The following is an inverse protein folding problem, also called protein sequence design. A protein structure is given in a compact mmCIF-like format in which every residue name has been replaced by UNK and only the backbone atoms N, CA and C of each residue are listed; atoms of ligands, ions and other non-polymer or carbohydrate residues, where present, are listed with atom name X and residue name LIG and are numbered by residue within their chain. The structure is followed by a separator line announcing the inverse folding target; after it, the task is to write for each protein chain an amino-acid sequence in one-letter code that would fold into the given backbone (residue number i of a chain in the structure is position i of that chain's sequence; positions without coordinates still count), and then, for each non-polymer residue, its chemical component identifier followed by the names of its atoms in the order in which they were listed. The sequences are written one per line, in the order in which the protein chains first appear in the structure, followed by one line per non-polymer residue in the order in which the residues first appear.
data_IF_172448608380
#
_entry.id   IF_172448608380
#
_cell.length_a   1.000
_cell.length_b   1.000
_cell.length_c   1.000
_cell.angle_alpha   90.00
_cell.angle_beta   90.00
_cell.angle_gamma   90.00
#
_symmetry.space_group_name_H-M   'P 1'
#
loop_
_entity.id
_entity.type
_entity.pdbx_description
1 polymer ?
#
# COMPACT_ATOMS: atom_id res chain seq x y z
N UNK A 1 10.31 -8.57 -5.30
CA UNK A 1 11.16 -7.32 -3.76
C UNK A 1 10.51 -7.93 -2.92
N UNK A 2 11.78 -7.78 -1.27
CA UNK A 2 11.44 -8.61 -0.08
C UNK A 2 10.09 -7.28 0.86
N UNK A 3 8.98 -7.93 0.70
CA UNK A 3 7.97 -7.61 1.28
C UNK A 3 7.55 -7.58 2.65
N UNK A 4 7.56 -6.79 3.71
CA UNK A 4 7.41 -7.13 4.80
C UNK A 4 5.66 -6.58 5.54
N UNK A 5 5.09 -7.25 6.42
CA UNK A 5 3.88 -6.30 7.15
C UNK A 5 3.94 -5.07 8.19
N UNK A 6 3.36 -4.27 7.89
CA UNK A 6 3.60 -3.46 8.53
C UNK A 6 2.75 -2.78 9.28
N UNK A 7 1.58 -2.99 8.86
CA UNK A 7 0.20 -3.17 9.87
C UNK A 7 -0.88 -4.07 9.26
N UNK A 8 -1.27 -4.84 10.18
CA UNK A 8 -2.42 -5.71 9.97
C UNK A 8 -3.87 -5.94 10.80
N UNK A 9 -4.08 -4.92 10.43
CA UNK A 9 -6.27 -4.77 11.17
C UNK A 9 -6.91 -5.31 10.07
N UNK A 10 -7.94 -5.84 10.86
CA UNK A 10 -9.48 -6.20 9.79
C UNK A 10 -9.44 -5.08 8.93
N UNK A 11 -9.66 -3.76 8.84
CA UNK A 11 -10.16 -2.73 8.14
C UNK A 11 -9.06 -2.28 7.20
N UNK A 12 -7.72 -2.39 7.52
CA UNK A 12 -6.33 -1.78 7.46
C UNK A 12 -5.10 -2.62 7.23
N UNK A 13 -4.65 -2.96 6.22
CA UNK A 13 -3.42 -3.93 5.90
C UNK A 13 -2.67 -3.07 4.65
N UNK A 14 -1.24 -2.92 5.44
CA UNK A 14 -0.05 -2.67 4.46
C UNK A 14 0.94 -3.49 4.48
N UNK A 15 2.05 -3.22 3.87
CA UNK A 15 3.26 -4.11 3.51
C UNK A 15 4.13 -2.95 2.88
N UNK A 16 5.43 -3.35 3.48
CA UNK A 16 6.30 -2.39 3.15
C UNK A 16 7.53 -3.37 2.25
N UNK A 17 8.21 -2.46 1.29
CA UNK A 17 9.45 -2.78 0.83
C UNK A 17 10.08 -1.84 0.65
N UNK A 18 11.69 -2.10 1.03
CA UNK A 18 12.51 -1.13 1.03
C UNK A 18 13.23 -0.63 -0.59
N UNK A 19 13.33 0.84 -0.69
CA UNK A 19 14.02 1.34 -1.82
C UNK A 19 14.98 2.16 -1.39
N UNK A 20 15.46 2.59 -2.45
CA UNK A 20 16.61 3.55 -1.67
C UNK A 20 16.23 4.88 -1.42
N UNK A 21 15.45 5.63 -1.64
CA UNK A 21 14.58 6.98 -0.89
C UNK A 21 13.91 6.40 -0.10
N UNK A 22 13.35 5.36 0.37
CA UNK A 22 12.78 5.27 1.81
C UNK A 22 11.52 3.66 1.26
N UNK A 23 10.56 4.08 1.36
CA UNK A 23 9.57 2.44 1.23
C UNK A 23 8.57 2.61 0.14
N UNK A 24 8.33 1.74 -0.88
CA UNK A 24 7.12 1.47 -1.61
C UNK A 24 6.51 0.70 -0.66
N UNK A 25 5.20 1.25 -1.02
CA UNK A 25 4.37 0.58 0.28
C UNK A 25 2.58 0.06 -0.91
N UNK A 26 2.07 -0.85 -0.39
CA UNK A 26 0.95 -1.31 -0.73
C UNK A 26 0.08 -1.38 0.32
N UNK A 27 -1.22 -0.81 0.11
CA UNK A 27 -1.90 -0.66 1.53
C UNK A 27 -3.31 -1.35 0.73
N UNK A 28 -3.82 -1.76 1.38
CA UNK A 28 -5.47 -2.34 1.24
C UNK A 28 -6.40 -1.81 2.55
N UNK A 29 -7.51 -0.99 2.77
CA UNK A 29 -8.15 0.03 2.94
C UNK A 29 -9.71 -0.37 3.18
N UNK A 30 -10.32 -1.00 4.24
CA UNK A 30 -11.92 -1.14 3.59
C UNK A 30 -12.32 0.22 3.73
N UNK A 31 -13.22 0.05 3.51
CA UNK A 31 -14.50 1.99 3.32
C UNK A 31 -15.68 1.24 3.81
N UNK A 32 -16.67 2.07 3.67
CA UNK A 32 -17.99 1.89 4.25
C UNK A 32 -18.67 0.81 2.90
N UNK A 33 -18.74 0.69 1.86
CA UNK A 33 -18.77 -0.07 0.63
C UNK A 33 -17.85 -0.53 -0.62
N UNK A 34 -16.86 -0.29 0.06
CA UNK A 34 -15.74 -0.56 -0.83
C UNK A 34 -14.58 -1.16 -0.08
N UNK A 35 -13.27 -1.18 -0.96
CA UNK A 35 -11.57 -1.56 -0.70
C UNK A 35 -11.26 -0.47 -1.48
N UNK A 36 -10.04 0.32 -1.10
CA UNK A 36 -9.20 0.81 -1.60
C UNK A 36 -7.93 0.18 -1.53
N UNK A 37 -7.49 0.13 -2.91
CA UNK A 37 -6.41 -0.64 -2.72
C UNK A 37 -4.85 0.96 -3.33
N UNK A 38 -4.14 1.19 -2.69
CA UNK A 38 -3.02 1.60 -2.83
C UNK A 38 -1.96 1.17 -3.34
N UNK A 39 -0.53 1.85 -4.10
CA UNK A 39 0.83 1.18 -4.43
C UNK A 39 0.86 2.70 -4.42
N UNK A 40 1.54 3.21 -3.43
CA UNK A 40 2.75 4.06 -3.12
C UNK A 40 4.15 4.59 -2.72
N UNK A 41 4.83 5.38 -2.87
CA UNK A 41 5.94 5.46 -2.44
C UNK A 41 5.90 6.71 -1.34
N UNK A 42 6.57 6.12 -0.38
CA UNK A 42 7.11 6.76 1.14
C UNK A 42 8.96 7.32 0.72
N UNK A 43 8.63 8.81 0.23
CA UNK A 43 10.31 9.16 0.34
C UNK A 43 10.21 9.70 1.96
N UNK A 44 11.38 9.33 2.74
CA UNK A 44 11.99 9.53 3.52
C UNK A 44 13.86 9.96 3.11
N UNK A 45 13.80 11.58 3.60
CA UNK A 45 15.58 12.10 3.05
C UNK A 45 14.83 13.24 1.40
N UNK A 46 15.35 14.18 1.48
CA UNK A 46 16.43 15.06 2.61
C UNK A 46 15.29 16.27 2.87
N UNK A 47 15.96 17.07 4.72
CA UNK A 47 15.27 17.53 5.23
C UNK A 47 13.73 18.19 4.53
N UNK A 48 13.03 17.76 5.57
CA UNK A 48 11.58 17.96 5.58
C UNK A 48 11.11 16.75 6.08
N UNK A 49 9.57 16.66 6.27
CA UNK A 49 8.75 15.35 6.48
C UNK A 49 8.82 14.33 5.00
N UNK A 50 8.31 13.45 5.44
CA UNK A 50 8.33 12.45 4.68
C UNK A 50 7.22 13.10 3.36
N UNK A 51 7.69 12.55 2.24
CA UNK A 51 6.58 12.37 1.23
C UNK A 51 6.12 11.73 0.64
N UNK A 52 4.71 11.45 0.56
CA UNK A 52 3.54 10.22 0.51
C UNK A 52 3.33 10.72 -1.26
N UNK A 53 3.63 9.34 -1.94
CA UNK A 53 3.20 9.60 -3.41
C UNK A 53 2.53 8.37 -3.99
N UNK A 54 1.04 9.04 -4.10
CA UNK A 54 0.35 7.93 -4.69
C UNK A 54 0.87 7.21 -5.85
N UNK A 55 0.96 5.98 -6.64
CA UNK A 55 1.78 5.57 -7.87
C UNK A 55 0.44 5.05 -8.42
N UNK A 56 -0.83 4.00 -7.88
CA UNK A 56 -2.00 3.72 -8.43
C UNK A 56 -2.82 3.69 -7.32
N UNK A 57 -3.81 3.55 -7.66
CA UNK A 57 -4.74 3.15 -6.84
C UNK A 57 -6.27 2.85 -7.29
N UNK A 58 -6.72 1.89 -6.75
CA UNK A 58 -7.85 1.34 -7.41
C UNK A 58 -8.62 0.64 -5.93
N UNK A 59 -10.55 0.89 -6.39
CA UNK A 59 -11.48 0.54 -5.80
C UNK A 59 -11.95 -0.90 -6.23
N UNK A 60 -12.61 -1.52 -5.22
CA UNK A 60 -13.29 -3.06 -5.71
C UNK A 60 -14.54 -3.07 -4.32
N UNK A 61 -15.37 -3.65 -5.13
CA UNK A 61 -16.34 -3.84 -4.20
C UNK A 61 -16.45 -5.12 -3.13
N UNK A 62 -15.24 -5.16 -3.28
CA UNK A 62 -15.32 -6.91 -2.43
C UNK A 62 -13.83 -6.96 -1.93
N UNK A 63 -13.60 -7.85 -0.65
CA UNK A 63 -12.08 -7.88 -0.15
C UNK A 63 -11.24 -8.73 -0.76
N UNK A 64 -11.81 -9.75 -1.62
CA UNK A 64 -10.99 -10.80 -2.53
C UNK A 64 -10.53 -10.26 -3.94
N UNK A 65 -11.10 -9.12 -4.51
CA UNK A 65 -10.44 -8.60 -5.62
C UNK A 65 -9.24 -7.94 -5.06
N UNK A 66 -9.61 -6.98 -3.83
CA UNK A 66 -8.57 -6.19 -3.49
C UNK A 66 -7.39 -6.80 -3.05
N UNK A 67 -7.15 -7.75 -2.28
CA UNK A 67 -6.04 -9.34 -2.51
C UNK A 67 -5.69 -9.55 -3.40
N UNK A 68 -6.74 -9.89 -4.45
CA UNK A 68 -6.17 -9.96 -5.90
C UNK A 68 -5.10 -8.94 -6.32
N UNK A 69 -5.64 -7.94 -6.33
CA UNK A 69 -4.72 -6.68 -6.55
C UNK A 69 -2.91 -6.63 -5.97
N UNK A 70 -3.41 -6.80 -5.07
CA UNK A 70 -2.20 -6.66 -3.91
C UNK A 70 -1.25 -7.65 -4.32
N UNK A 71 -1.61 -8.52 -4.58
CA UNK A 71 -0.68 -9.65 -4.82
C UNK A 71 0.04 -9.87 -6.33
N UNK A 72 -0.81 -9.19 -7.00
CA UNK A 72 -0.20 -8.88 -8.49
C UNK A 72 0.49 -7.75 -8.43
N UNK A 73 0.70 -6.57 -7.92
CA UNK A 73 1.31 -5.79 -7.35
C UNK A 73 2.83 -5.70 -6.50
N UNK A 74 2.91 -7.13 -5.89
CA UNK A 74 3.83 -7.59 -4.83
C UNK A 74 4.45 -8.89 -5.56
N UNK A 75 4.31 -8.86 -6.73
CA UNK A 75 5.14 -9.94 -7.89
C UNK A 75 6.11 -9.08 -8.36
#
# INVERSE_FOLDING_TARGET
MKWFKTWNRPEYKEWASKIPQGYFLIIIRKEKDKYLCVSAELIVGERGLPRFKVVKEHYFGNEKEAQKQIKNWKT
#
